data_IF_890758718403
#
_entry.id   IF_890758718403
#
_cell.length_a   1.000
_cell.length_b   1.000
_cell.length_c   1.000
_cell.angle_alpha   90.00
_cell.angle_beta   90.00
_cell.angle_gamma   90.00
#
_symmetry.space_group_name_H-M   'P 1'
#
loop_
_entity.id
_entity.type
_entity.pdbx_description
1 polymer ?
#
# COMPACT_ATOMS: atom_id res chain seq x y z
N UNK A 1 -61.49 -4.00 -6.35
CA UNK A 1 -60.21 -4.85 -7.23
C UNK A 1 -59.00 -3.59 -6.90
N UNK A 2 -58.33 -4.48 -6.37
CA UNK A 2 -56.65 -3.92 -6.16
C UNK A 2 -56.05 -5.07 -7.60
N UNK A 3 -55.38 -3.71 -8.02
CA UNK A 3 -53.93 -4.39 -8.84
C UNK A 3 -52.92 -3.43 -8.97
N UNK A 4 -51.77 -4.15 -8.42
CA UNK A 4 -50.63 -3.56 -8.13
C UNK A 4 -49.96 -3.49 -9.20
N UNK A 5 -49.17 -1.69 -9.40
CA UNK A 5 -48.35 -2.23 -10.60
C UNK A 5 -46.62 -1.53 -9.81
N UNK A 6 -46.16 -3.13 -9.99
CA UNK A 6 -44.61 -2.99 -9.86
C UNK A 6 -43.69 -1.91 -10.62
N UNK A 7 -43.14 -1.15 -10.35
CA UNK A 7 -42.27 -0.36 -10.93
C UNK A 7 -40.61 -0.32 -9.84
N UNK A 8 -39.95 -1.27 -10.52
CA UNK A 8 -39.32 -1.45 -10.99
C UNK A 8 -38.15 -0.85 -9.01
N UNK A 9 -37.86 -1.99 -8.89
CA UNK A 9 -36.61 -1.94 -8.00
C UNK A 9 -35.51 -2.69 -9.25
N UNK A 10 -34.63 -1.29 -8.90
CA UNK A 10 -33.16 -1.05 -9.73
C UNK A 10 -32.26 -1.68 -8.47
N UNK A 11 -32.21 -2.81 -8.08
CA UNK A 11 -30.90 -2.58 -6.85
C UNK A 11 -29.68 -2.77 -7.71
N UNK A 12 -29.00 -1.29 -8.03
CA UNK A 12 -27.90 -1.49 -8.67
C UNK A 12 -26.63 -1.74 -7.68
N UNK A 13 -27.01 -3.11 -6.97
CA UNK A 13 -25.83 -3.29 -6.13
C UNK A 13 -24.70 -3.79 -7.22
N UNK A 14 -23.93 -2.12 -7.07
CA UNK A 14 -23.00 -2.25 -7.25
C UNK A 14 -21.92 -2.40 -6.13
N UNK A 15 -21.51 -3.41 -5.84
CA UNK A 15 -20.12 -3.06 -4.95
C UNK A 15 -19.31 -2.69 -6.09
N UNK A 16 -19.12 -1.35 -5.83
CA UNK A 16 -18.21 -0.38 -6.13
C UNK A 16 -16.47 -1.19 -5.03
N UNK A 17 -16.24 -2.13 -5.66
CA UNK A 17 -14.82 -2.21 -5.47
C UNK A 17 -13.89 -1.05 -5.59
N UNK A 18 -14.05 -0.91 -4.11
CA UNK A 18 -13.00 0.19 -4.08
C UNK A 18 -12.13 0.59 -4.40
N UNK A 19 -11.93 1.41 -5.40
CA UNK A 19 -10.48 1.67 -6.34
C UNK A 19 -9.38 1.92 -5.42
N UNK A 20 -8.18 1.06 -5.13
CA UNK A 20 -7.06 1.36 -4.19
C UNK A 20 -6.14 1.62 -4.94
N UNK A 21 -5.88 3.08 -5.31
CA UNK A 21 -4.43 3.61 -5.98
C UNK A 21 -3.29 3.19 -5.44
N UNK A 22 -3.29 2.88 -4.26
CA UNK A 22 -1.94 2.63 -3.78
C UNK A 22 -1.81 0.83 -4.17
N UNK A 23 -2.73 -0.25 -3.63
CA UNK A 23 -2.56 -1.56 -4.31
C UNK A 23 -2.38 -1.48 -5.69
N UNK A 24 -2.76 -0.70 -6.65
CA UNK A 24 -2.92 -0.81 -8.17
C UNK A 24 -1.67 -0.13 -8.38
N UNK A 25 -1.06 0.66 -7.70
CA UNK A 25 0.73 1.30 -8.16
C UNK A 25 1.79 0.04 -7.64
N UNK A 26 1.36 -0.45 -6.72
CA UNK A 26 2.06 -1.65 -6.07
C UNK A 26 1.99 -2.85 -6.91
N UNK A 27 0.74 -3.01 -7.62
CA UNK A 27 0.69 -4.47 -8.37
C UNK A 27 1.97 -4.07 -9.98
N UNK A 28 1.08 -3.05 -10.34
CA UNK A 28 1.85 -2.45 -11.37
C UNK A 28 3.20 -2.12 -11.94
N UNK A 29 3.88 -2.20 -10.37
CA UNK A 29 4.93 -1.38 -10.47
C UNK A 29 5.65 -2.40 -9.62
N UNK A 30 5.76 -3.53 -9.63
CA UNK A 30 6.24 -4.61 -8.43
C UNK A 30 7.45 -5.16 -8.85
N UNK A 31 7.79 -5.41 -10.04
CA UNK A 31 9.16 -5.69 -10.26
C UNK A 31 10.55 -4.63 -10.63
N UNK A 32 9.88 -2.97 -10.74
CA UNK A 32 10.48 -2.01 -10.72
C UNK A 32 10.61 -1.59 -9.05
N UNK A 33 9.54 -1.42 -8.45
CA UNK A 33 9.64 -0.96 -6.63
C UNK A 33 11.15 -2.29 -6.43
N UNK A 34 11.00 -3.67 -6.41
CA UNK A 34 11.85 -4.67 -6.36
C UNK A 34 12.89 -4.14 -6.54
N UNK A 35 13.41 -3.79 -7.66
CA UNK A 35 14.27 -3.62 -8.28
C UNK A 35 15.02 -1.91 -7.62
N UNK A 36 14.34 -1.40 -7.57
CA UNK A 36 14.25 0.20 -6.88
C UNK A 36 15.03 -0.13 -5.23
N UNK A 37 14.39 -1.04 -4.92
CA UNK A 37 14.33 -1.46 -2.92
C UNK A 37 15.67 -2.02 -2.63
N UNK A 38 15.68 -3.17 -4.10
CA UNK A 38 17.63 -3.82 -3.89
C UNK A 38 18.63 -2.55 -4.09
N UNK A 39 18.69 -1.87 -4.63
CA UNK A 39 19.21 -0.85 -5.11
C UNK A 39 19.32 0.35 -4.03
N UNK A 40 18.46 0.19 -3.45
CA UNK A 40 18.45 1.49 -2.30
C UNK A 40 17.54 2.69 -2.37
N UNK A 41 17.43 3.23 -3.85
CA UNK A 41 16.91 4.10 -4.61
C UNK A 41 15.91 3.97 -5.24
N UNK A 42 15.75 4.79 -5.92
CA UNK A 42 14.52 5.30 -6.78
C UNK A 42 13.53 6.06 -6.40
N UNK A 43 12.26 6.62 -7.18
CA UNK A 43 11.45 7.27 -7.53
C UNK A 43 10.01 6.18 -6.56
N UNK A 44 10.14 5.43 -7.27
CA UNK A 44 8.79 4.34 -6.52
C UNK A 44 8.91 4.19 -4.81
N UNK A 45 10.26 4.54 -4.54
CA UNK A 45 10.26 4.08 -3.06
C UNK A 45 9.85 5.46 -1.95
N UNK A 46 9.73 6.77 -2.85
CA UNK A 46 9.79 7.97 -2.62
C UNK A 46 7.74 8.35 -2.71
N UNK A 47 6.95 7.49 -3.54
CA UNK A 47 6.15 7.34 -3.98
C UNK A 47 5.40 6.79 -2.71
N UNK A 48 5.76 5.13 -2.73
CA UNK A 48 5.69 4.42 -1.28
C UNK A 48 5.67 5.42 0.14
N UNK A 49 6.19 6.37 0.12
CA UNK A 49 6.63 7.20 1.54
C UNK A 49 5.14 7.98 1.58
N UNK A 50 5.03 8.50 0.69
CA UNK A 50 3.83 9.37 -0.15
C UNK A 50 2.73 8.80 0.36
N UNK A 51 2.61 7.56 -0.09
CA UNK A 51 1.10 7.23 0.47
C UNK A 51 0.98 7.09 1.75
N UNK A 52 2.32 6.35 2.11
CA UNK A 52 1.96 6.57 4.21
C UNK A 52 2.08 7.66 4.73
N UNK A 53 2.15 9.44 3.87
CA UNK A 53 1.71 10.40 4.96
C UNK A 53 3.14 10.93 5.11
N UNK A 54 4.64 10.43 4.44
CA UNK A 54 5.80 10.77 5.24
C UNK A 54 6.05 12.17 4.75
N UNK A 55 6.55 12.95 5.18
CA UNK A 55 7.50 14.33 4.86
C UNK A 55 8.37 14.07 3.74
N UNK A 56 8.71 15.11 3.21
CA UNK A 56 9.91 14.64 1.86
C UNK A 56 11.47 14.53 2.95
N UNK A 57 11.66 15.15 4.23
CA UNK A 57 12.89 14.95 4.75
C UNK A 57 13.25 13.53 4.68
N UNK A 58 11.77 12.41 5.22
CA UNK A 58 11.62 11.02 5.49
C UNK A 58 11.65 10.14 4.52
N UNK A 59 12.01 10.94 3.16
CA UNK A 59 11.79 9.76 2.15
C UNK A 59 12.95 9.29 2.07
N UNK A 60 14.18 9.48 2.58
CA UNK A 60 15.60 8.68 3.04
C UNK A 60 15.86 7.71 3.72
N UNK A 61 14.63 8.01 4.35
CA UNK A 61 14.71 6.94 6.27
C UNK A 61 13.55 5.45 5.23
N UNK A 62 12.68 5.93 4.53
CA UNK A 62 11.75 5.22 4.01
C UNK A 62 12.85 4.30 3.05
N UNK A 63 13.52 4.71 2.37
CA UNK A 63 14.10 4.37 1.46
C UNK A 63 15.26 3.07 1.99
N UNK A 64 16.03 3.80 3.11
CA UNK A 64 16.97 3.07 3.73
C UNK A 64 16.35 1.80 4.32
N UNK A 65 14.71 1.95 4.99
CA UNK A 65 13.77 0.66 6.02
C UNK A 65 13.74 -0.43 4.80
N UNK A 66 13.39 0.58 3.45
CA UNK A 66 12.83 -0.87 2.54
C UNK A 66 13.62 -1.61 2.32
N UNK A 67 15.22 -1.01 1.57
CA UNK A 67 16.55 -1.83 1.16
C UNK A 67 17.16 -2.70 2.21
N UNK A 68 17.20 -2.11 3.34
CA UNK A 68 17.44 -3.22 4.60
C UNK A 68 16.75 -4.41 4.79
N UNK A 69 15.47 -4.24 4.41
CA UNK A 69 14.58 -5.25 4.91
C UNK A 69 13.74 -5.90 3.26
N UNK A 70 14.62 -6.33 2.18
CA UNK A 70 14.35 -6.46 1.03
C UNK A 70 13.99 -8.12 0.92
N UNK A 71 14.65 -8.90 1.83
CA UNK A 71 14.21 -10.34 2.54
C UNK A 71 12.81 -10.62 2.40
N UNK A 72 12.57 -9.55 3.18
CA UNK A 72 11.17 -9.46 4.08
C UNK A 72 10.29 -9.18 2.95
N UNK A 73 10.20 -8.47 2.31
CA UNK A 73 9.53 -7.30 1.11
C UNK A 73 9.22 -8.45 0.35
N UNK A 74 9.54 -9.03 -0.44
CA UNK A 74 9.86 -10.17 -1.60
C UNK A 74 10.13 -11.62 -1.38
N UNK A 75 9.46 -11.72 -1.00
CA UNK A 75 9.48 -13.47 -1.40
C UNK A 75 8.85 -14.08 -2.61
N UNK A 76 9.81 -14.44 -3.04
CA UNK A 76 9.49 -15.20 -5.29
C UNK A 76 8.27 -15.95 -4.55
N UNK A 77 8.17 -16.89 -3.89
CA UNK A 77 7.31 -18.01 -4.28
C UNK A 77 5.56 -17.13 -3.46
N UNK A 78 5.69 -16.17 -2.88
CA UNK A 78 4.32 -15.37 -2.34
C UNK A 78 4.28 -14.29 -3.09
N UNK A 79 4.90 -13.91 -4.09
CA UNK A 79 4.64 -12.55 -5.20
C UNK A 79 4.11 -11.57 -4.74
N UNK A 80 3.31 -10.46 -5.63
CA UNK A 80 2.97 -9.44 -5.31
C UNK A 80 1.79 -9.15 -4.04
N UNK A 81 1.30 -10.19 -3.74
CA UNK A 81 0.10 -10.63 -3.25
C UNK A 81 0.27 -9.94 -1.82
N UNK A 82 0.99 -9.97 -1.05
CA UNK A 82 1.33 -9.56 0.54
C UNK A 82 2.36 -8.50 0.26
N UNK A 83 2.35 -7.76 -1.09
CA UNK A 83 3.66 -6.39 -0.98
C UNK A 83 3.63 -5.63 0.13
N UNK A 84 2.22 -4.78 0.18
CA UNK A 84 1.49 -3.93 0.46
C UNK A 84 1.69 -4.19 2.33
N UNK A 85 1.32 -5.51 2.93
CA UNK A 85 1.48 -5.64 4.04
C UNK A 85 2.95 -5.92 4.80
N UNK A 86 3.53 -6.37 3.84
CA UNK A 86 4.78 -6.43 4.29
C UNK A 86 5.56 -4.64 4.18
N UNK A 87 5.33 -4.00 3.24
CA UNK A 87 5.64 -2.65 3.76
C UNK A 87 5.15 -2.39 4.51
N UNK A 88 4.08 -2.25 5.15
CA UNK A 88 3.44 -1.71 6.44
C UNK A 88 4.17 -1.98 7.29
N UNK A 89 4.44 -3.45 7.72
CA UNK A 89 4.87 -4.29 8.39
C UNK A 89 6.40 -3.23 9.05
N UNK A 90 7.51 -3.40 8.15
CA UNK A 90 8.82 -2.68 7.57
C UNK A 90 8.81 -1.23 8.43
N UNK A 91 7.78 -0.59 7.73
CA UNK A 91 7.84 0.98 8.03
C UNK A 91 6.99 1.04 9.52
N UNK A 92 6.72 0.12 9.90
CA UNK A 92 5.81 0.10 11.34
C UNK A 92 6.91 -0.30 12.16
N UNK A 93 7.97 -1.13 11.97
CA UNK A 93 8.96 -1.35 12.88
C UNK A 93 9.89 -0.09 13.11
N UNK A 94 10.13 0.41 12.22
CA UNK A 94 11.36 1.86 12.47
C UNK A 94 10.32 2.83 13.10
N UNK A 95 10.99 3.07 14.56
CA UNK A 95 10.56 4.03 15.39
C UNK A 95 10.06 5.29 14.57
N UNK A 96 10.70 6.17 14.31
CA UNK A 96 11.05 7.66 13.42
C UNK A 96 9.57 7.10 12.40
N UNK A 97 9.58 6.19 11.44
CA UNK A 97 8.79 6.49 10.03
C UNK A 97 7.44 6.16 11.44
N UNK A 98 7.29 5.11 12.01
CA UNK A 98 6.32 4.93 12.40
C UNK A 98 5.25 6.14 13.70
N UNK A 99 5.91 7.22 13.70
CA UNK A 99 5.87 8.01 14.79
C UNK A 99 5.64 9.54 13.70
N UNK A 100 6.35 9.57 12.59
CA UNK A 100 6.36 11.01 12.18
C UNK A 100 5.60 10.47 10.49
N UNK A 101 4.73 9.20 9.87
CA UNK A 101 4.16 8.89 8.78
C UNK A 101 3.01 8.62 9.36
N UNK A 102 1.42 9.72 8.81
CA UNK A 102 0.66 9.88 9.52
C UNK A 102 -0.57 9.09 9.14
N UNK A 103 -0.34 7.97 8.07
CA UNK A 103 -0.99 7.04 7.43
C UNK A 103 -0.94 5.54 8.00
N UNK A 104 0.78 5.62 8.23
CA UNK A 104 0.82 4.18 8.72
C UNK A 104 -0.71 3.13 9.75
N UNK A 105 -0.83 2.45 9.79
CA UNK A 105 -1.89 1.94 10.49
C UNK A 105 -1.48 1.59 11.81
N UNK A 106 -1.53 2.46 12.65
CA UNK A 106 -1.01 2.01 14.32
C UNK A 106 -2.20 0.98 15.15
N UNK A 107 -1.68 -0.16 14.86
CA UNK A 107 -2.01 -0.63 16.01
C UNK A 107 -2.66 -0.65 16.80
N UNK A 108 -3.61 0.12 17.08
CA UNK A 108 -4.31 0.57 18.34
C UNK A 108 -4.42 -1.14 19.08
N UNK A 109 -3.39 -1.02 19.98
CA UNK A 109 -3.22 -2.17 21.12
C UNK A 109 -4.66 -2.50 22.00
#
# INVERSE_FOLDING_TARGET
MTTENSSSSTSSSSSRDRYDPYAFFLQNNYHLIQEQVAQGFGSSLEVIAQFYGCQKPLYNDARLTLNANYALLFDEKKGDKYIQQNIEQVLLENELLRNECKNLPVNAT
#
